data_IF_997548104546
#
_entry.id   IF_997548104546
#
_cell.length_a   1.000
_cell.length_b   1.000
_cell.length_c   1.000
_cell.angle_alpha   90.00
_cell.angle_beta   90.00
_cell.angle_gamma   90.00
#
_symmetry.space_group_name_H-M   'P 1'
#
loop_
_entity.id
_entity.type
_entity.pdbx_description
1 polymer ?
#
# COMPACT_ATOMS: atom_id res chain seq x y z
N UNK A 1 16.51 -7.31 -15.34
CA UNK A 1 16.44 -7.74 -14.32
C UNK A 1 15.12 -6.90 -13.65
N UNK A 2 14.02 -7.21 -13.09
CA UNK A 2 12.88 -6.28 -12.58
C UNK A 2 12.13 -6.98 -11.84
N UNK A 3 11.50 -6.29 -10.33
CA UNK A 3 11.17 -6.83 -9.62
C UNK A 3 10.14 -5.59 -8.98
N UNK A 4 8.96 -6.25 -8.56
CA UNK A 4 8.32 -5.69 -7.77
C UNK A 4 8.15 -6.02 -6.04
N UNK A 5 8.51 -5.54 -4.94
CA UNK A 5 8.09 -6.28 -3.41
C UNK A 5 7.13 -5.18 -2.81
N UNK A 6 6.46 -6.15 -2.13
CA UNK A 6 4.95 -5.81 -1.18
C UNK A 6 5.46 -6.48 -0.29
N UNK A 7 5.53 -5.11 1.04
CA UNK A 7 5.34 -5.29 2.18
C UNK A 7 3.43 -5.92 2.73
N UNK A 8 3.72 -6.82 3.35
CA UNK A 8 1.86 -6.59 4.36
C UNK A 8 2.64 -6.98 5.49
N UNK A 9 2.37 -5.92 6.52
CA UNK A 9 2.66 -6.09 8.18
C UNK A 9 1.63 -5.82 8.89
N UNK A 10 2.47 -4.41 9.62
CA UNK A 10 1.65 -3.71 10.32
C UNK A 10 0.43 -2.43 9.32
N UNK A 11 1.27 -2.46 7.63
CA UNK A 11 0.52 -1.74 6.68
C UNK A 11 0.78 -2.56 5.71
N UNK A 12 0.46 -1.86 4.40
CA UNK A 12 0.65 -2.10 3.03
C UNK A 12 2.02 -1.41 2.23
N UNK A 13 3.30 -1.23 2.30
CA UNK A 13 4.05 -0.52 1.50
C UNK A 13 4.68 -1.87 0.17
N UNK A 14 5.94 -1.15 0.02
CA UNK A 14 6.79 -2.19 -1.21
C UNK A 14 8.10 -1.30 -1.41
N UNK A 15 8.49 -1.30 -2.64
CA UNK A 15 9.72 -1.36 -3.61
C UNK A 15 10.14 -2.18 -4.86
N UNK A 16 10.84 -1.53 -5.85
CA UNK A 16 10.47 -1.69 -6.96
C UNK A 16 12.19 -1.60 -7.62
N UNK A 17 12.26 -2.98 -8.13
CA UNK A 17 13.61 -3.02 -9.06
C UNK A 17 12.95 -2.88 -10.76
N UNK A 18 14.24 -1.83 -11.07
CA UNK A 18 13.98 -1.47 -12.41
C UNK A 18 15.09 -1.61 -13.43
N UNK A 19 15.79 -2.38 -14.06
CA UNK A 19 16.86 -2.33 -14.73
C UNK A 19 18.06 -2.81 -13.97
N UNK A 20 17.95 -3.48 -13.10
CA UNK A 20 18.50 -3.89 -12.31
C UNK A 20 19.00 -3.00 -11.31
N UNK A 21 18.74 -1.67 -11.26
CA UNK A 21 18.39 -0.87 -10.40
C UNK A 21 17.27 -0.79 -9.37
N UNK A 22 17.63 -0.46 -7.91
CA UNK A 22 16.98 -0.19 -7.01
C UNK A 22 16.47 1.06 -7.08
N UNK A 23 14.69 1.37 -7.30
CA UNK A 23 13.95 2.75 -6.65
C UNK A 23 13.34 2.97 -5.47
N UNK A 24 14.16 4.29 -4.96
CA UNK A 24 13.30 4.58 -3.48
C UNK A 24 13.10 5.90 -3.70
N UNK A 25 12.59 6.52 -4.79
CA UNK A 25 11.96 7.61 -4.92
C UNK A 25 12.30 9.15 -4.13
N UNK A 26 11.76 10.13 -4.58
CA UNK A 26 12.25 11.75 -4.86
C UNK A 26 12.61 11.80 -2.75
N UNK A 27 11.80 11.27 -2.38
CA UNK A 27 11.59 11.62 -0.95
C UNK A 27 11.62 10.15 -0.06
N UNK A 28 11.87 9.13 -0.51
CA UNK A 28 11.46 7.71 0.14
C UNK A 28 9.73 7.43 0.01
N UNK A 29 9.00 8.40 -0.68
CA UNK A 29 7.81 7.91 -0.63
C UNK A 29 7.49 7.37 -2.05
N UNK A 30 8.58 6.69 -2.98
CA UNK A 30 7.93 5.74 -3.91
C UNK A 30 7.86 4.47 -2.61
N UNK A 31 6.84 3.96 -2.59
CA UNK A 31 6.77 2.75 -1.43
C UNK A 31 5.08 3.15 -1.12
N UNK A 32 4.35 4.14 -0.91
CA UNK A 32 3.56 4.33 0.09
C UNK A 32 2.28 3.58 -1.01
N UNK A 33 2.55 2.42 -1.29
CA UNK A 33 1.26 1.89 -1.92
C UNK A 33 -0.14 1.42 -1.45
N UNK A 34 0.58 1.45 0.04
CA UNK A 34 -0.63 1.62 0.93
C UNK A 34 -2.20 2.70 0.87
N UNK A 35 -0.83 3.49 0.42
CA UNK A 35 -1.89 4.70 0.44
C UNK A 35 -2.47 4.84 -1.20
N UNK A 36 -2.25 4.51 -1.84
CA UNK A 36 -2.50 4.59 -3.61
C UNK A 36 -4.01 4.74 -3.64
N UNK A 37 -5.35 5.27 -4.06
CA UNK A 37 -6.67 4.88 -3.99
C UNK A 37 -6.76 3.95 -5.31
N UNK A 38 -7.25 2.96 -4.66
CA UNK A 38 -7.63 1.54 -5.31
C UNK A 38 -9.26 1.77 -5.52
N UNK A 39 -10.15 2.07 -4.61
CA UNK A 39 -11.99 2.17 -4.64
C UNK A 39 -12.18 3.63 -3.59
N UNK A 40 -12.77 4.80 -4.96
CA UNK A 40 -13.17 6.12 -4.78
C UNK A 40 -14.47 6.25 -3.60
N UNK A 41 -15.05 5.17 -3.74
CA UNK A 41 -15.97 4.76 -2.94
C UNK A 41 -15.63 4.07 -0.97
N UNK A 42 -14.73 3.59 -1.21
CA UNK A 42 -14.09 3.14 -0.55
C UNK A 42 -14.06 2.81 1.49
N UNK A 43 -13.63 2.65 1.88
CA UNK A 43 -13.45 3.53 3.57
C UNK A 43 -12.33 5.09 3.72
N UNK A 44 -12.23 5.67 4.55
CA UNK A 44 -11.42 6.49 4.85
C UNK A 44 -10.41 5.59 5.37
N UNK A 45 -8.95 6.13 4.90
CA UNK A 45 -7.62 5.77 5.10
C UNK A 45 -7.29 6.55 6.25
N UNK A 46 -6.53 6.05 7.50
CA UNK A 46 -5.55 6.61 8.30
C UNK A 46 -4.61 8.05 7.99
N UNK A 47 -4.31 8.00 6.58
CA UNK A 47 -3.87 9.13 6.11
C UNK A 47 -4.85 10.34 5.69
N UNK A 48 -6.37 10.06 6.18
CA UNK A 48 -6.95 10.96 5.75
C UNK A 48 -8.14 11.41 4.26
N UNK A 49 -6.98 10.29 3.38
CA UNK A 49 -7.57 10.20 2.27
C UNK A 49 -8.86 8.82 2.23
N UNK A 50 -9.52 8.36 1.21
CA UNK A 50 -10.37 7.54 0.61
C UNK A 50 -9.65 6.49 -0.17
N UNK A 51 -9.93 5.21 0.33
CA UNK A 51 -10.29 4.43 -0.81
C UNK A 51 -8.54 3.83 -1.20
N UNK A 52 -7.83 4.44 -0.05
CA UNK A 52 -6.53 3.09 0.03
C UNK A 52 -6.57 2.42 -0.31
N UNK A 53 -5.64 1.42 -0.66
CA UNK A 53 -4.98 0.10 -0.58
C UNK A 53 -5.04 -0.46 0.86
N UNK A 54 -4.37 0.03 1.42
CA UNK A 54 -4.39 -0.25 3.00
C UNK A 54 -5.63 -0.56 3.68
N UNK A 55 -6.79 0.96 3.49
CA UNK A 55 -7.76 1.10 3.97
C UNK A 55 -8.88 0.01 3.51
N UNK A 56 -8.77 -0.45 2.27
CA UNK A 56 -9.58 -1.63 1.63
C UNK A 56 -9.18 -3.25 1.86
N UNK A 57 -7.91 -3.32 1.45
CA UNK A 57 -7.31 -4.96 1.86
C UNK A 57 -5.99 -5.07 3.13
N UNK A 58 -5.28 -3.84 3.90
CA UNK A 58 -4.43 -4.00 4.83
C UNK A 58 -5.08 -4.79 6.00
N UNK A 59 -4.06 -4.65 6.77
CA UNK A 59 -4.11 -5.64 7.99
C UNK A 59 -5.61 -5.63 8.40
N UNK A 60 -5.93 -4.42 9.17
CA UNK A 60 -7.32 -3.77 10.28
C UNK A 60 -8.46 -4.59 9.54
N UNK A 61 -8.09 -3.94 7.46
CA UNK A 61 -9.44 -4.03 6.90
C UNK A 61 -9.85 -6.36 6.60
N UNK A 62 -8.77 -6.23 6.84
CA UNK A 62 -8.65 -7.98 6.77
C UNK A 62 -9.36 -8.55 8.16
N UNK A 63 -8.45 -8.37 8.93
CA UNK A 63 -9.27 -8.73 10.52
C UNK A 63 -10.18 -8.25 10.76
N UNK A 64 -11.37 -6.55 10.45
CA UNK A 64 -12.78 -6.61 10.40
C UNK A 64 -13.55 -7.70 9.50
N UNK A 65 -12.77 -7.75 8.15
CA UNK A 65 -13.76 -8.71 7.62
C UNK A 65 -14.05 -9.89 8.28
N UNK A 66 -12.60 -10.52 8.77
CA UNK A 66 -12.48 -12.61 9.29
C UNK A 66 -13.46 -12.68 10.36
N UNK A 67 -13.63 -11.25 11.28
CA UNK A 67 -14.07 -11.44 12.57
C UNK A 67 -15.34 -10.96 12.90
N UNK A 68 -15.92 -10.33 11.47
CA UNK A 68 -17.19 -9.55 11.47
C UNK A 68 -18.46 -10.38 10.73
#
# INVERSE_FOLDING_TARGET
DDALVVYLGAGIGGGYLAGGRLHRGVNQGEGELGHVCVDMAGPVCSCGARGCLEAVGGPESVVRRAVG
#
